data_IF_325158020166
#
_entry.id   IF_325158020166
#
_cell.length_a   1.000
_cell.length_b   1.000
_cell.length_c   1.000
_cell.angle_alpha   90.00
_cell.angle_beta   90.00
_cell.angle_gamma   90.00
#
_symmetry.space_group_name_H-M   'P 1'
#
loop_
_entity.id
_entity.type
_entity.pdbx_description
1 polymer ?
#
# COMPACT_ATOMS: atom_id res chain seq x y z
N UNK A 1 11.88 42.77 9.29
CA UNK A 1 10.74 43.13 9.27
C UNK A 1 10.77 42.44 7.64
N UNK A 2 10.41 41.58 6.56
CA UNK A 2 9.54 39.95 7.02
C UNK A 2 9.97 39.38 6.98
N UNK A 3 10.06 37.76 8.01
CA UNK A 3 9.89 36.22 8.30
C UNK A 3 8.43 36.56 8.36
N UNK A 4 7.17 35.75 7.88
CA UNK A 4 6.67 34.86 8.53
C UNK A 4 5.64 34.63 6.89
N UNK A 5 5.46 34.13 5.92
CA UNK A 5 4.75 33.70 5.39
C UNK A 5 4.85 32.14 5.26
N UNK A 6 5.28 31.53 6.09
CA UNK A 6 5.06 30.14 6.39
C UNK A 6 3.80 29.77 6.34
N UNK A 7 3.56 29.11 5.22
CA UNK A 7 2.21 27.98 5.11
C UNK A 7 2.33 26.90 5.86
N UNK A 8 1.18 27.33 6.76
CA UNK A 8 0.84 26.18 7.97
C UNK A 8 -0.25 25.24 7.29
N UNK A 9 -1.08 25.56 6.71
CA UNK A 9 -2.09 24.87 6.05
C UNK A 9 -2.09 24.07 4.24
N UNK A 10 -2.64 23.18 3.97
CA UNK A 10 -3.13 22.54 2.38
C UNK A 10 -3.59 23.91 2.04
N UNK A 11 -4.70 24.52 2.30
CA UNK A 11 -5.37 25.35 2.23
C UNK A 11 -4.57 27.27 1.65
N UNK A 12 -3.97 27.33 2.79
CA UNK A 12 -2.84 28.38 2.41
C UNK A 12 -1.73 27.89 1.46
N UNK A 13 -1.15 27.11 1.13
CA UNK A 13 -0.50 26.37 0.07
C UNK A 13 -0.95 26.35 -1.48
N UNK A 14 -2.19 26.10 -1.32
CA UNK A 14 -3.26 26.25 -2.19
C UNK A 14 -3.29 27.10 -3.23
N UNK A 15 -3.58 28.44 -2.53
CA UNK A 15 -3.55 29.85 -2.57
C UNK A 15 -2.38 30.31 -3.04
N UNK A 16 -1.86 30.10 -2.26
CA UNK A 16 -0.02 31.13 -2.83
C UNK A 16 0.35 30.21 -3.77
N UNK A 17 -0.04 28.38 -4.27
CA UNK A 17 0.73 28.08 -5.73
C UNK A 17 -0.40 28.99 -6.65
N UNK A 18 -1.49 29.18 -6.48
CA UNK A 18 -2.57 30.22 -7.09
C UNK A 18 -1.88 31.00 -7.69
N UNK A 19 -1.73 32.20 -7.07
CA UNK A 19 -0.97 33.23 -6.69
C UNK A 19 0.43 33.43 -7.91
N UNK A 20 1.00 32.33 -7.64
CA UNK A 20 2.11 32.36 -8.39
C UNK A 20 2.19 32.09 -9.41
N UNK A 21 1.27 30.88 -9.54
CA UNK A 21 0.85 30.61 -11.21
C UNK A 21 0.18 31.53 -12.22
N UNK A 22 -0.80 31.88 -11.57
CA UNK A 22 -1.60 33.35 -12.19
C UNK A 22 -0.12 34.83 -12.41
N UNK A 23 0.82 35.10 -11.64
CA UNK A 23 1.98 35.94 -12.19
C UNK A 23 2.22 35.04 -13.05
N UNK A 24 3.09 33.85 -13.37
CA UNK A 24 3.53 33.72 -14.46
C UNK A 24 2.30 33.47 -15.79
N UNK A 25 1.93 34.00 -15.66
CA UNK A 25 0.69 33.75 -17.22
C UNK A 25 -0.12 32.19 -17.15
N UNK A 26 0.07 31.38 -16.14
CA UNK A 26 -0.13 30.18 -16.36
C UNK A 26 -1.17 29.92 -15.35
N UNK A 27 -2.44 30.21 -15.31
CA UNK A 27 -3.55 30.50 -14.26
C UNK A 27 -3.63 28.90 -13.70
N UNK A 28 -3.51 28.26 -12.55
CA UNK A 28 -3.82 26.91 -12.52
C UNK A 28 -5.51 26.58 -12.72
N UNK A 29 -5.83 25.93 -13.73
CA UNK A 29 -7.13 24.97 -13.60
C UNK A 29 -7.46 24.05 -13.09
N UNK A 30 -8.39 24.50 -12.07
CA UNK A 30 -8.84 23.44 -10.87
C UNK A 30 -9.22 22.43 -11.14
N UNK A 31 -10.46 22.03 -12.10
CA UNK A 31 -10.46 21.02 -13.04
C UNK A 31 -9.34 20.33 -13.36
N UNK A 32 -8.75 20.98 -14.26
CA UNK A 32 -7.86 20.29 -14.80
C UNK A 32 -7.19 19.33 -13.58
N UNK A 33 -6.67 20.17 -12.17
CA UNK A 33 -5.93 19.26 -11.14
C UNK A 33 -6.55 17.94 -10.38
N UNK A 34 -7.81 18.73 -10.57
CA UNK A 34 -8.52 17.17 -9.83
C UNK A 34 -8.83 16.50 -10.86
N UNK A 35 -8.71 16.33 -12.14
CA UNK A 35 -8.72 15.49 -12.68
C UNK A 35 -7.44 15.20 -12.66
N UNK A 36 -6.08 15.42 -12.87
CA UNK A 36 -4.91 14.90 -12.83
C UNK A 36 -4.59 14.61 -11.76
N UNK A 37 -4.75 14.64 -10.12
CA UNK A 37 -5.16 13.55 -8.81
C UNK A 37 -5.87 12.43 -8.80
N UNK A 38 -7.46 12.85 -9.69
CA UNK A 38 -8.16 11.50 -10.04
C UNK A 38 -7.27 10.42 -10.32
N UNK A 39 -6.42 11.01 -12.10
CA UNK A 39 -6.08 9.80 -12.70
C UNK A 39 -4.57 9.20 -11.88
N UNK A 40 -4.25 10.34 -10.63
CA UNK A 40 -2.86 9.52 -10.36
C UNK A 40 -3.10 9.01 -9.44
N UNK A 41 -4.20 8.57 -8.43
CA UNK A 41 -5.24 7.75 -7.69
C UNK A 41 -5.79 6.99 -8.05
N UNK A 42 -6.00 6.75 -9.61
CA UNK A 42 -6.40 5.80 -10.13
C UNK A 42 -5.41 4.99 -10.93
N UNK A 43 -3.94 5.70 -10.61
CA UNK A 43 -3.21 4.56 -11.28
C UNK A 43 -2.25 4.03 -10.63
N UNK A 44 -2.50 4.91 -9.05
CA UNK A 44 -1.75 4.43 -7.90
C UNK A 44 -2.69 2.94 -7.30
N UNK A 45 -4.28 3.29 -7.55
CA UNK A 45 -4.71 2.25 -6.84
C UNK A 45 -4.51 0.76 -7.94
N UNK A 46 -4.58 0.94 -9.41
CA UNK A 46 -3.82 -0.18 -9.86
C UNK A 46 -2.92 -0.84 -10.15
N UNK A 47 -1.94 -0.35 -9.86
CA UNK A 47 -0.28 -0.61 -9.31
C UNK A 47 -0.27 -1.64 -8.05
N UNK A 48 -1.61 -0.76 -7.00
CA UNK A 48 -1.56 -1.63 -5.73
C UNK A 48 -1.93 -2.94 -6.07
N UNK A 49 -2.92 -2.99 -6.19
CA UNK A 49 -3.87 -3.98 -6.99
C UNK A 49 -2.49 -5.38 -8.11
N UNK A 50 -2.34 -4.84 -8.89
CA UNK A 50 -0.81 -5.36 -9.29
C UNK A 50 -0.15 -6.39 -8.56
N UNK A 51 0.35 -5.34 -7.53
CA UNK A 51 1.90 -5.90 -6.58
C UNK A 51 0.99 -6.51 -5.53
N UNK A 52 0.12 -6.51 -4.92
CA UNK A 52 -0.90 -7.63 -4.06
C UNK A 52 -1.09 -8.62 -5.11
N UNK A 53 -1.50 -8.91 -6.12
CA UNK A 53 -1.69 -9.66 -7.26
C UNK A 53 -0.32 -10.47 -7.15
N UNK A 54 0.70 -9.98 -7.77
CA UNK A 54 1.87 -10.23 -8.02
C UNK A 54 2.19 -10.98 -6.41
N UNK A 55 2.22 -10.05 -5.34
CA UNK A 55 2.37 -11.05 -4.31
C UNK A 55 1.44 -12.28 -3.55
N UNK A 56 0.80 -11.83 -4.44
CA UNK A 56 -0.21 -13.38 -3.47
C UNK A 56 0.57 -14.62 -4.73
N UNK A 57 0.83 -14.21 -5.89
CA UNK A 57 1.16 -15.59 -6.65
C UNK A 57 2.41 -15.96 -5.74
N UNK A 58 3.51 -14.98 -5.31
CA UNK A 58 4.47 -15.26 -4.43
C UNK A 58 4.57 -16.41 -3.45
N UNK A 59 3.42 -15.88 -2.73
CA UNK A 59 2.80 -16.52 -1.80
C UNK A 59 2.28 -17.76 -1.86
N UNK A 60 1.15 -18.05 -2.90
CA UNK A 60 0.99 -18.98 -3.40
C UNK A 60 1.47 -20.04 -3.87
N UNK A 61 2.84 -19.97 -4.33
CA UNK A 61 4.21 -20.78 -4.77
C UNK A 61 5.07 -21.10 -3.11
N UNK A 62 5.24 -20.29 -2.86
CA UNK A 62 6.52 -20.09 -1.22
C UNK A 62 5.27 -21.89 -0.69
N UNK A 63 4.46 -21.13 -0.62
CA UNK A 63 3.54 -21.82 0.51
C UNK A 63 2.86 -23.71 -0.22
N UNK A 64 3.12 -23.62 -1.39
CA UNK A 64 2.30 -24.76 -2.29
C UNK A 64 0.56 -24.17 -2.07
N UNK A 65 0.18 -23.38 -1.90
CA UNK A 65 -1.14 -22.95 -1.87
C UNK A 65 -1.57 -22.84 -3.24
N UNK A 66 -2.85 -23.23 -3.25
CA UNK A 66 -3.86 -22.77 -4.18
C UNK A 66 -3.87 -21.01 -4.68
N UNK A 67 -3.46 -20.20 -4.77
CA UNK A 67 -3.45 -19.10 -5.57
C UNK A 67 -5.18 -18.39 -5.16
N UNK A 68 -6.11 -19.11 -6.00
CA UNK A 68 -7.46 -19.23 -6.08
C UNK A 68 -8.15 -19.23 -4.71
N UNK A 69 -7.56 -20.01 -3.48
CA UNK A 69 -7.96 -19.95 -2.60
C UNK A 69 -7.54 -18.76 -1.58
N UNK A 70 -6.41 -18.47 -1.82
CA UNK A 70 -5.53 -16.96 -1.33
C UNK A 70 -6.91 -16.20 -1.51
N UNK A 71 -6.87 -16.08 -3.11
CA UNK A 71 -7.63 -14.99 -3.74
C UNK A 71 -9.28 -14.97 -3.07
N UNK A 72 -9.77 -15.80 -2.57
CA UNK A 72 -11.47 -16.83 -2.21
C UNK A 72 -11.90 -15.34 -1.41
N UNK A 73 -12.77 -15.20 -1.35
CA UNK A 73 -13.35 -14.01 -0.41
C UNK A 73 -13.34 -14.60 0.60
N UNK A 74 -13.65 -15.94 0.96
CA UNK A 74 -13.80 -17.20 2.15
C UNK A 74 -12.98 -16.83 2.93
N UNK A 75 -13.19 -17.30 4.50
CA UNK A 75 -12.18 -17.43 5.41
C UNK A 75 -11.86 -18.77 4.80
N UNK A 76 -11.46 -19.55 4.58
CA UNK A 76 -11.28 -20.93 4.16
C UNK A 76 -10.78 -21.81 5.12
N UNK A 77 -9.47 -22.30 4.59
CA UNK A 77 -8.58 -23.15 6.08
C UNK A 77 -7.81 -22.17 6.52
N UNK A 78 -7.47 -22.47 7.73
CA UNK A 78 -6.94 -21.72 8.58
C UNK A 78 -5.46 -21.33 7.89
N UNK A 79 -5.08 -22.27 7.22
CA UNK A 79 -3.36 -22.26 6.88
C UNK A 79 -3.28 -20.91 5.43
N UNK A 80 -4.58 -21.12 4.77
CA UNK A 80 -4.67 -20.40 3.69
C UNK A 80 -4.48 -18.85 4.17
N UNK A 81 -5.91 -19.07 5.48
CA UNK A 81 -6.02 -17.48 6.26
C UNK A 81 -4.56 -17.21 6.78
N UNK A 82 -3.77 -17.83 7.27
CA UNK A 82 -2.58 -17.32 7.84
C UNK A 82 -1.21 -16.65 6.92
N UNK A 83 -1.67 -17.26 5.51
CA UNK A 83 -0.84 -17.08 4.46
C UNK A 83 -0.91 -15.48 3.67
N UNK A 84 -2.45 -15.59 3.77
CA UNK A 84 -3.10 -13.99 3.69
C UNK A 84 -2.93 -13.10 4.48
N UNK A 85 -2.75 -13.40 5.96
CA UNK A 85 -2.53 -12.54 6.92
C UNK A 85 -1.05 -12.01 6.76
N UNK A 86 0.02 -13.23 6.35
CA UNK A 86 1.32 -12.34 6.17
C UNK A 86 1.45 -11.54 5.04
N UNK A 87 1.01 -11.76 4.04
CA UNK A 87 0.98 -11.54 2.72
C UNK A 87 0.43 -9.45 2.85
N UNK A 88 -0.68 -9.74 3.82
CA UNK A 88 -1.13 -8.43 4.01
C UNK A 88 -0.26 -7.74 4.61
N UNK A 89 0.67 -8.62 5.98
CA UNK A 89 1.83 -7.96 6.76
C UNK A 89 2.98 -7.01 5.76
N UNK A 90 3.21 -7.95 4.65
CA UNK A 90 4.52 -7.46 3.88
C UNK A 90 4.48 -6.62 3.11
N UNK A 91 3.10 -6.91 2.27
CA UNK A 91 2.64 -5.69 1.70
C UNK A 91 2.64 -4.45 2.55
N UNK A 92 1.88 -4.35 3.76
CA UNK A 92 2.11 -2.90 4.68
C UNK A 92 3.67 -2.72 5.54
N UNK A 93 4.27 -3.60 5.93
CA UNK A 93 5.49 -3.12 6.33
C UNK A 93 6.70 -2.91 4.88
N UNK A 94 6.60 -4.15 4.47
CA UNK A 94 7.72 -4.08 3.23
C UNK A 94 7.95 -3.43 2.22
N UNK A 95 6.29 -3.24 1.83
CA UNK A 95 5.92 -2.46 0.56
C UNK A 95 5.32 -1.17 0.90
N UNK A 96 5.28 -0.75 1.69
CA UNK A 96 5.40 0.58 2.53
C UNK A 96 3.87 1.12 2.04
N UNK A 97 2.60 0.06 1.53
CA UNK A 97 1.72 0.42 1.29
C UNK A 97 0.54 0.85 2.20
N UNK A 98 -0.58 1.70 2.75
CA UNK A 98 -1.55 2.26 3.41
C UNK A 98 -2.10 0.92 3.54
N UNK A 99 -3.07 0.69 4.27
CA UNK A 99 -3.76 -0.48 4.55
C UNK A 99 -5.37 -0.36 3.81
N UNK A 100 -5.15 0.69 3.49
CA UNK A 100 -6.65 0.81 2.32
C UNK A 100 -6.30 0.63 1.20
N UNK A 101 -4.78 0.52 0.73
CA UNK A 101 -4.54 0.30 -0.62
C UNK A 101 -4.14 -1.45 -0.59
N UNK A 102 -3.59 -2.23 0.53
CA UNK A 102 -3.81 -3.57 1.01
C UNK A 102 -5.09 -4.00 0.84
N UNK A 103 -6.14 -3.31 1.70
CA UNK A 103 -7.29 -3.70 1.18
C UNK A 103 -8.04 -4.03 0.05
N UNK A 104 -7.44 -2.54 -0.60
CA UNK A 104 -8.17 -3.01 -2.25
C UNK A 104 -7.57 -4.16 -2.39
N UNK A 105 -6.11 -4.52 -2.35
CA UNK A 105 -5.07 -5.46 -3.07
C UNK A 105 -5.62 -7.22 -3.10
N UNK A 106 -6.11 -7.16 -1.97
CA UNK A 106 -6.30 -8.51 -1.35
C UNK A 106 -8.08 -8.29 -1.22
N UNK A 107 -8.93 -7.85 -2.10
CA UNK A 107 -10.33 -7.59 -1.87
C UNK A 107 -10.47 -7.82 -0.09
N UNK A 108 -10.49 -6.98 0.74
CA UNK A 108 -10.79 -7.10 1.93
C UNK A 108 -11.06 -6.04 3.06
N UNK A 109 -11.62 -5.76 3.82
CA UNK A 109 -12.06 -4.00 4.54
C UNK A 109 -10.71 -4.22 5.22
N UNK A 110 -10.00 -2.88 5.40
CA UNK A 110 -9.08 -1.84 6.05
C UNK A 110 -8.84 -2.82 7.28
N UNK A 111 -10.07 -2.59 8.02
CA UNK A 111 -9.49 -3.40 9.65
C UNK A 111 -9.69 -5.13 9.37
N UNK A 112 -9.87 -5.53 8.62
CA UNK A 112 -9.33 -7.34 7.89
C UNK A 112 -7.33 -7.16 7.72
N UNK A 113 -7.35 -5.92 7.39
CA UNK A 113 -5.91 -5.24 7.00
C UNK A 113 -4.75 -5.01 8.49
N UNK A 114 -5.87 -4.24 9.11
CA UNK A 114 -5.14 -3.64 10.65
C UNK A 114 -5.05 -5.38 11.79
N UNK A 115 -6.48 -5.87 11.45
CA UNK A 115 -6.42 -7.26 12.36
C UNK A 115 -5.05 -8.30 11.86
N UNK A 116 -5.06 -8.22 10.34
CA UNK A 116 -3.68 -9.28 10.02
C UNK A 116 -2.46 -8.73 10.35
N UNK A 117 -2.32 -7.45 10.66
CA UNK A 117 -1.31 -7.06 11.03
C UNK A 117 -0.96 -7.13 12.90
N UNK A 118 -1.83 -6.93 13.59
CA UNK A 118 -1.49 -6.85 14.59
C UNK A 118 -1.67 -8.80 14.83
N UNK A 119 -2.61 -9.01 14.18
CA UNK A 119 -1.90 -11.08 14.13
C UNK A 119 -0.29 -11.62 14.31
N UNK A 120 0.19 -11.09 12.99
CA UNK A 120 1.35 -11.12 12.58
C UNK A 120 2.37 -11.10 13.64
N UNK A 121 2.10 -9.47 13.79
CA UNK A 121 3.00 -9.48 15.44
C UNK A 121 3.04 -10.13 16.16
N UNK A 122 2.07 -10.04 16.91
CA UNK A 122 1.63 -11.16 17.78
C UNK A 122 2.30 -12.49 18.18
N UNK A 123 2.44 -12.78 16.67
CA UNK A 123 2.88 -14.24 16.91
C UNK A 123 4.34 -14.42 16.64
N UNK A 124 4.91 -12.80 15.98
CA UNK A 124 6.55 -12.89 16.05
C UNK A 124 6.95 -13.14 16.92
N UNK A 125 6.65 -13.42 18.42
CA UNK A 125 7.28 -14.03 19.57
C UNK A 125 7.14 -15.50 19.35
N UNK A 126 7.01 -15.84 18.41
CA UNK A 126 7.35 -17.33 18.34
C UNK A 126 8.50 -17.32 17.54
N UNK A 127 9.61 -17.95 17.91
CA UNK A 127 10.79 -17.67 16.95
C UNK A 127 10.85 -18.14 15.26
N UNK A 128 10.33 -20.18 15.22
CA UNK A 128 9.91 -20.14 13.93
C UNK A 128 9.36 -19.44 13.25
N UNK A 129 8.33 -18.66 13.67
CA UNK A 129 7.03 -17.77 12.76
C UNK A 129 7.76 -16.74 12.72
N UNK A 130 8.76 -15.93 13.29
CA UNK A 130 9.27 -14.57 12.94
C UNK A 130 10.91 -14.45 11.94
N UNK A 131 11.20 -16.35 11.74
CA UNK A 131 11.84 -16.26 11.33
C UNK A 131 11.32 -17.13 9.69
N UNK A 132 10.36 -17.17 9.86
CA UNK A 132 9.04 -17.75 8.59
C UNK A 132 9.05 -16.22 7.98
N UNK A 133 8.43 -15.15 8.69
CA UNK A 133 8.14 -13.71 8.04
C UNK A 133 9.29 -13.09 7.91
N UNK A 134 10.66 -13.04 8.86
CA UNK A 134 11.63 -12.46 8.26
C UNK A 134 12.13 -13.20 6.53
N UNK A 135 11.96 -14.14 6.74
CA UNK A 135 12.26 -14.53 4.89
C UNK A 135 11.45 -13.61 3.73
N UNK A 136 10.17 -13.70 3.90
CA UNK A 136 9.25 -13.25 3.44
C UNK A 136 9.64 -11.71 2.95
N UNK A 137 9.48 -10.74 3.89
CA UNK A 137 10.10 -10.00 4.17
C UNK A 137 11.68 -9.44 3.01
N UNK A 138 12.88 -10.58 3.45
CA UNK A 138 13.76 -10.38 2.31
C UNK A 138 13.53 -10.87 1.01
N UNK A 139 12.60 -11.69 0.56
CA UNK A 139 12.21 -12.33 -0.42
C UNK A 139 11.46 -11.22 -1.37
N UNK A 140 10.63 -10.45 -0.41
CA UNK A 140 9.74 -9.41 -1.07
C UNK A 140 10.56 -8.02 -1.26
N UNK A 141 11.41 -7.73 -0.61
CA UNK A 141 12.28 -6.65 -0.85
C UNK A 141 13.47 -6.62 -1.70
N UNK A 142 13.57 -7.74 -2.27
CA UNK A 142 14.36 -8.36 -3.68
C UNK A 142 13.54 -8.33 -4.39
N UNK A 143 12.55 -8.93 -4.59
CA UNK A 143 11.76 -9.29 -5.87
C UNK A 143 10.83 -8.05 -6.27
N UNK A 144 10.66 -6.92 -5.41
CA UNK A 144 10.10 -6.29 -5.71
C UNK A 144 10.43 -4.54 -6.17
N UNK A 145 12.06 -5.13 -5.94
CA UNK A 145 12.76 -3.57 -6.18
C UNK A 145 12.18 -2.40 -7.02
N UNK A 146 11.71 -2.52 -7.73
CA UNK A 146 11.45 -1.43 -8.95
C UNK A 146 10.21 -0.82 -8.30
N UNK A 147 9.31 -1.12 -7.21
CA UNK A 147 7.71 -0.35 -6.37
C UNK A 147 8.92 0.73 -5.53
N UNK A 148 9.90 0.34 -4.97
CA UNK A 148 10.38 0.92 -3.80
C UNK A 148 11.34 2.15 -4.54
N UNK A 149 11.53 2.20 -6.06
CA UNK A 149 12.06 4.00 -6.29
C UNK A 149 11.43 4.65 -6.88
N UNK A 150 9.88 4.11 -6.41
CA UNK A 150 8.67 4.90 -7.55
C UNK A 150 7.79 4.98 -6.42
N UNK A 151 7.75 4.73 -4.86
CA UNK A 151 7.36 5.63 -3.67
C UNK A 151 8.37 6.20 -2.69
#
# INVERSE_FOLDING_TARGET
MELLDVIHMRAQAFEALKRIAARHGRPLNPDALVRLTHRADKKRRERCIELCEALIDLLAASFSASGAEIRSPLRGRQEVSRIRQIGMYVAHTSLGMAMNEVALGFARDRTTVMHACHTVEDLRDDVEFDALVSLFEKIVNSAFTAWRMAA
#
